data_IF_680920754204
#
_entry.id   IF_680920754204
#
_cell.length_a   1.000
_cell.length_b   1.000
_cell.length_c   1.000
_cell.angle_alpha   90.00
_cell.angle_beta   90.00
_cell.angle_gamma   90.00
#
_symmetry.space_group_name_H-M   'P 1'
#
loop_
_entity.id
_entity.type
_entity.pdbx_description
1 polymer ?
#
# COMPACT_ATOMS: atom_id res chain seq x y z
N UNK A 1 7.16 13.38 -12.16
CA UNK A 1 8.45 14.17 -12.38
C UNK A 1 9.36 14.85 -11.03
N UNK A 2 8.76 16.01 -10.93
CA UNK A 2 9.62 16.49 -9.39
C UNK A 2 9.64 15.90 -8.45
N UNK A 3 9.11 15.13 -8.06
CA UNK A 3 9.00 14.28 -6.93
C UNK A 3 9.51 12.86 -6.96
N UNK A 4 9.67 12.33 -8.24
CA UNK A 4 10.29 11.15 -8.99
C UNK A 4 9.32 10.23 -8.49
N UNK A 5 8.21 10.19 -8.44
CA UNK A 5 7.05 9.68 -8.79
C UNK A 5 6.18 8.99 -9.61
N UNK A 6 6.24 8.30 -10.00
CA UNK A 6 5.45 7.25 -10.87
C UNK A 6 3.95 7.39 -11.23
N UNK A 7 3.24 8.12 -12.35
CA UNK A 7 1.69 8.39 -12.43
C UNK A 7 0.86 7.19 -12.67
N UNK A 8 0.01 7.36 -10.92
CA UNK A 8 -1.15 6.38 -11.82
C UNK A 8 -2.27 7.05 -11.75
N UNK A 9 -3.54 7.63 -12.88
CA UNK A 9 -4.13 8.07 -12.76
C UNK A 9 -5.45 7.16 -13.03
N UNK A 10 -6.54 8.03 -12.22
CA UNK A 10 -7.57 6.85 -11.67
C UNK A 10 -8.62 7.77 -13.20
N UNK A 11 -9.06 7.10 -13.92
CA UNK A 11 -10.29 7.88 -14.94
C UNK A 11 -11.79 7.69 -14.78
N UNK A 12 -12.34 8.44 -14.81
CA UNK A 12 -14.30 8.43 -14.87
C UNK A 12 -14.62 7.02 -15.94
N UNK A 13 -15.51 6.42 -15.23
CA UNK A 13 -16.05 5.39 -16.57
C UNK A 13 -17.34 5.65 -16.93
N UNK A 14 -17.78 6.65 -16.85
CA UNK A 14 -19.24 6.89 -16.84
C UNK A 14 -20.13 6.83 -15.39
N UNK A 15 -19.22 6.56 -14.66
CA UNK A 15 -20.45 6.09 -13.12
C UNK A 15 -20.14 7.28 -12.62
N UNK A 16 -21.13 7.93 -11.72
CA UNK A 16 -21.30 8.60 -10.45
C UNK A 16 -20.58 8.09 -9.20
N UNK A 17 -20.27 8.34 -8.52
CA UNK A 17 -20.17 8.01 -6.92
C UNK A 17 -21.37 7.38 -6.09
N UNK A 18 -21.62 5.61 -6.34
CA UNK A 18 -22.27 5.10 -6.28
C UNK A 18 -23.01 5.45 -4.83
N UNK A 19 -22.52 5.51 -4.26
CA UNK A 19 -22.62 5.85 -2.30
C UNK A 19 -23.43 7.27 -2.13
N UNK A 20 -22.82 8.21 -3.14
CA UNK A 20 -23.67 9.68 -2.70
C UNK A 20 -24.56 9.83 -3.44
N UNK A 21 -24.96 9.31 -4.68
CA UNK A 21 -25.99 9.41 -5.75
C UNK A 21 -26.69 8.56 -5.79
N UNK A 22 -27.78 8.72 -6.14
CA UNK A 22 -29.26 7.66 -5.95
C UNK A 22 -29.95 7.95 -7.70
N UNK A 23 -29.27 9.22 -8.34
CA UNK A 23 -30.02 9.47 -9.65
C UNK A 23 -29.00 8.55 -10.78
N UNK A 24 -29.68 7.53 -11.52
CA UNK A 24 -29.41 7.27 -12.30
C UNK A 24 -28.91 8.22 -13.90
N UNK A 25 -29.38 9.39 -13.23
CA UNK A 25 -29.32 10.54 -14.45
C UNK A 25 -27.66 11.01 -14.26
N UNK A 26 -27.60 10.72 -13.34
CA UNK A 26 -26.07 11.44 -13.15
C UNK A 26 -25.17 10.12 -13.83
N UNK A 27 -25.51 9.30 -14.11
CA UNK A 27 -24.80 8.19 -14.62
C UNK A 27 -24.54 8.51 -15.99
N UNK A 28 -23.66 8.35 -17.14
CA UNK A 28 -23.34 8.73 -18.06
C UNK A 28 -24.08 7.41 -18.92
N UNK A 29 -25.28 7.81 -20.21
CA UNK A 29 -25.60 6.58 -21.31
C UNK A 29 -24.58 5.56 -21.51
N UNK A 30 -24.77 4.41 -21.88
CA UNK A 30 -23.86 3.39 -22.51
C UNK A 30 -23.56 3.37 -23.93
N UNK A 31 -23.95 4.38 -24.37
CA UNK A 31 -24.30 4.43 -25.83
C UNK A 31 -23.77 6.01 -26.33
N UNK A 32 -23.29 6.48 -24.69
CA UNK A 32 -22.65 7.77 -24.95
C UNK A 32 -21.10 7.77 -23.92
N UNK A 33 -20.49 6.34 -24.00
CA UNK A 33 -19.72 5.93 -23.45
C UNK A 33 -18.07 6.28 -23.91
N UNK A 34 -18.30 6.30 -25.30
CA UNK A 34 -17.02 6.03 -26.30
C UNK A 34 -16.33 7.70 -26.19
N UNK A 35 -17.16 8.98 -25.82
CA UNK A 35 -16.06 10.06 -25.32
C UNK A 35 -15.22 9.77 -24.12
N UNK A 36 -15.67 9.43 -23.29
CA UNK A 36 -14.54 8.65 -21.89
C UNK A 36 -13.62 7.93 -22.22
N UNK A 37 -13.90 6.84 -22.81
CA UNK A 37 -12.99 6.20 -23.47
C UNK A 37 -11.81 6.86 -24.37
N UNK A 38 -12.52 7.78 -24.92
CA UNK A 38 -11.33 8.98 -25.44
C UNK A 38 -10.19 9.04 -25.41
N UNK A 39 -11.03 10.02 -24.02
CA UNK A 39 -10.24 10.70 -23.20
C UNK A 39 -9.22 9.87 -22.22
N UNK A 40 -9.75 8.36 -21.85
CA UNK A 40 -8.36 7.95 -21.38
C UNK A 40 -7.01 7.04 -22.45
N UNK A 41 -8.08 7.43 -24.05
CA UNK A 41 -6.76 7.06 -24.09
C UNK A 41 -5.95 8.51 -24.88
N UNK A 42 -6.74 9.66 -25.02
CA UNK A 42 -5.33 10.58 -25.37
C UNK A 42 -4.91 11.13 -23.83
N UNK A 43 -5.02 10.66 -22.70
CA UNK A 43 -4.03 10.53 -21.69
C UNK A 43 -3.34 9.80 -21.84
N UNK A 44 -3.43 8.76 -22.16
CA UNK A 44 -2.45 8.17 -22.57
C UNK A 44 -1.28 8.51 -23.42
N UNK A 45 -2.19 9.01 -24.67
CA UNK A 45 -1.12 10.18 -25.38
C UNK A 45 -0.35 10.89 -24.66
N UNK A 46 -0.79 11.37 -23.98
CA UNK A 46 -0.57 12.95 -23.67
C UNK A 46 0.67 12.39 -22.94
N UNK A 47 0.32 11.00 -21.76
CA UNK A 47 1.58 11.25 -20.81
C UNK A 47 2.62 9.78 -21.92
N UNK A 48 2.30 9.44 -22.99
CA UNK A 48 3.21 8.74 -23.51
C UNK A 48 3.74 9.03 -25.03
N UNK A 49 2.68 9.44 -25.56
CA UNK A 49 2.75 9.46 -27.55
C UNK A 49 4.15 10.89 -27.58
N UNK A 50 4.65 10.34 -28.73
CA UNK A 50 5.81 10.83 -29.29
C UNK A 50 5.15 12.40 -29.81
N UNK A 51 6.17 13.55 -29.33
CA UNK A 51 5.73 15.07 -29.41
C UNK A 51 5.29 15.30 -31.22
N UNK A 52 5.45 14.43 -32.28
CA UNK A 52 4.67 14.19 -33.25
C UNK A 52 3.11 14.45 -33.48
N UNK A 53 2.80 13.59 -31.85
CA UNK A 53 1.09 13.29 -31.84
C UNK A 53 0.55 14.22 -31.31
N UNK A 54 -1.20 14.75 -31.48
CA UNK A 54 -1.93 15.81 -30.99
C UNK A 54 -1.55 15.92 -29.51
N UNK A 55 -1.67 15.06 -28.35
CA UNK A 55 -1.18 15.49 -27.08
C UNK A 55 0.25 14.78 -26.72
N UNK A 56 0.79 14.37 -27.83
CA UNK A 56 2.33 14.56 -27.11
C UNK A 56 3.21 15.82 -27.28
N UNK A 57 2.78 16.51 -28.40
CA UNK A 57 2.62 17.86 -29.08
C UNK A 57 2.19 19.06 -27.96
N UNK A 58 1.47 18.60 -27.36
CA UNK A 58 0.88 19.66 -25.81
C UNK A 58 1.47 19.14 -24.85
N UNK A 59 1.89 18.15 -24.82
CA UNK A 59 2.91 17.54 -23.58
C UNK A 59 4.37 18.94 -23.81
N UNK A 60 4.55 18.63 -25.08
CA UNK A 60 6.26 19.30 -25.04
C UNK A 60 5.88 21.06 -25.10
N UNK A 61 4.42 21.28 -25.85
CA UNK A 61 4.25 22.34 -25.16
C UNK A 61 4.35 23.33 -23.93
N UNK A 62 4.41 22.41 -23.04
CA UNK A 62 4.11 22.93 -21.42
C UNK A 62 5.05 22.61 -21.21
N UNK A 63 6.32 22.30 -21.54
CA UNK A 63 7.80 22.25 -21.27
C UNK A 63 7.92 20.63 -20.80
N UNK A 64 7.19 19.57 -21.19
CA UNK A 64 8.03 18.14 -21.31
C UNK A 64 8.00 17.61 -22.16
N UNK A 65 9.00 17.41 -22.84
CA UNK A 65 9.09 17.32 -24.46
C UNK A 65 9.13 15.17 -24.45
N UNK A 66 9.94 14.72 -23.00
CA UNK A 66 9.91 13.57 -23.20
C UNK A 66 8.82 12.81 -22.54
N UNK A 67 8.29 11.53 -23.00
CA UNK A 67 7.07 11.02 -22.16
C UNK A 67 7.45 10.63 -20.47
N UNK A 68 6.39 10.84 -20.11
CA UNK A 68 6.27 10.42 -18.39
C UNK A 68 6.54 8.81 -18.35
N UNK A 69 6.04 8.44 -19.02
CA UNK A 69 6.38 6.64 -18.93
C UNK A 69 5.17 6.18 -18.29
N UNK A 70 3.99 6.59 -18.75
CA UNK A 70 2.83 5.88 -17.70
C UNK A 70 2.66 4.29 -17.99
N UNK A 71 2.18 3.60 -16.80
CA UNK A 71 2.59 2.33 -16.95
C UNK A 71 1.22 1.47 -16.14
N UNK A 72 0.67 2.35 -15.80
CA UNK A 72 -0.39 2.05 -14.91
C UNK A 72 -1.82 2.92 -15.51
N UNK A 73 -3.06 2.47 -15.58
CA UNK A 73 -4.50 3.46 -15.71
C UNK A 73 -5.40 2.66 -15.33
N UNK A 74 -5.70 2.89 -13.84
CA UNK A 74 -7.34 2.89 -13.69
C UNK A 74 -8.56 2.95 -14.23
N UNK A 75 -9.37 2.22 -14.17
CA UNK A 75 -10.97 2.54 -14.56
C UNK A 75 -11.75 2.10 -13.79
N UNK A 76 -12.38 3.62 -13.00
CA UNK A 76 -13.01 3.93 -12.10
C UNK A 76 -12.69 3.99 -10.44
N UNK A 77 -13.88 4.36 -9.74
CA UNK A 77 -13.26 4.15 -8.61
C UNK A 77 -14.38 3.90 -6.95
N UNK A 78 -13.83 2.80 -6.73
CA UNK A 78 -15.03 2.38 -5.69
C UNK A 78 -16.34 1.84 -6.98
N UNK A 79 -16.35 1.79 -7.50
CA UNK A 79 -17.69 1.37 -8.53
C UNK A 79 -17.78 -0.54 -8.31
N UNK A 80 -19.36 -0.70 -8.02
CA UNK A 80 -20.09 -2.27 -7.91
C UNK A 80 -20.94 -2.22 -9.16
N UNK A 81 -21.18 -3.68 -9.02
CA UNK A 81 -22.45 -4.38 -9.73
C UNK A 81 -21.68 -4.47 -10.54
N UNK A 82 -23.33 -4.61 -11.85
CA UNK A 82 -22.83 -4.77 -12.77
C UNK A 82 -23.30 -3.70 -13.86
N UNK A 83 -23.41 -2.68 -13.32
CA UNK A 83 -23.00 -1.58 -13.92
C UNK A 83 -21.92 -0.42 -14.04
N UNK A 84 -21.35 -1.22 -13.57
CA UNK A 84 -19.64 -1.05 -13.63
C UNK A 84 -18.75 -2.22 -14.81
N UNK A 85 -19.02 -3.48 -14.35
CA UNK A 85 -18.44 -4.37 -15.45
C UNK A 85 -18.72 -4.07 -17.13
N UNK A 86 -20.17 -3.54 -17.33
CA UNK A 86 -20.63 -3.30 -18.73
C UNK A 86 -19.81 -2.05 -19.53
N UNK A 87 -19.45 -1.03 -18.45
CA UNK A 87 -18.49 0.28 -18.73
C UNK A 87 -16.99 -0.38 -18.78
N UNK A 88 -16.46 -1.32 -17.43
CA UNK A 88 -14.76 -1.13 -17.87
C UNK A 88 -14.68 -1.81 -18.82
N UNK A 89 -15.66 -2.90 -19.59
CA UNK A 89 -15.32 -4.05 -20.27
C UNK A 89 -14.98 -3.03 -21.63
N UNK A 90 -15.30 -2.57 -22.16
CA UNK A 90 -15.34 -1.28 -23.75
C UNK A 90 -13.77 -0.41 -23.22
N UNK A 91 -13.50 0.11 -22.18
CA UNK A 91 -12.53 0.82 -22.01
C UNK A 91 -11.13 -0.30 -21.94
N UNK A 92 -11.38 -1.35 -21.40
CA UNK A 92 -9.95 -2.66 -21.27
C UNK A 92 -9.89 -2.85 -23.11
N UNK A 93 -10.64 -2.85 -24.22
CA UNK A 93 -10.80 -3.71 -25.05
C UNK A 93 -10.08 -1.98 -26.24
N UNK A 94 -10.67 -1.16 -25.92
CA UNK A 94 -10.25 -0.34 -26.99
C UNK A 94 -8.70 -0.05 -25.94
N UNK A 95 -8.27 0.23 -24.58
CA UNK A 95 -6.96 0.41 -24.45
C UNK A 95 -6.28 -0.79 -24.48
N UNK A 96 -5.83 -2.16 -24.26
CA UNK A 96 -5.04 -3.57 -25.36
C UNK A 96 -5.19 -3.17 -26.67
N UNK A 97 -6.01 -2.73 -27.14
CA UNK A 97 -6.18 -2.28 -28.87
C UNK A 97 -5.00 -1.66 -28.84
N UNK A 98 -4.97 -0.49 -28.34
CA UNK A 98 -4.15 0.62 -28.70
C UNK A 98 -3.01 0.99 -28.32
N UNK A 99 -3.00 0.37 -26.89
CA UNK A 99 -1.74 0.66 -26.15
C UNK A 99 -1.49 -0.55 -24.88
N UNK A 100 -1.41 -2.03 -25.68
CA UNK A 100 -1.41 -3.24 -24.96
C UNK A 100 -0.33 -3.41 -23.81
N UNK A 101 0.56 -2.29 -23.76
CA UNK A 101 2.02 -2.02 -22.54
C UNK A 101 1.56 -1.49 -21.49
N UNK A 102 0.03 -0.86 -21.41
CA UNK A 102 -0.72 -0.22 -20.58
C UNK A 102 -1.17 -1.18 -19.85
N UNK A 103 -0.63 -1.47 -18.12
CA UNK A 103 -1.05 -2.09 -17.04
C UNK A 103 -2.70 -1.61 -16.52
N UNK A 104 -3.67 -2.37 -16.69
CA UNK A 104 -5.23 -1.76 -16.55
C UNK A 104 -5.14 -1.94 -14.90
N UNK A 105 -5.57 -1.32 -14.18
CA UNK A 105 -6.26 -1.56 -13.11
C UNK A 105 -7.64 -1.31 -12.91
N UNK A 106 -8.71 -2.35 -12.49
CA UNK A 106 -10.26 -2.48 -11.93
C UNK A 106 -10.22 -2.67 -10.71
N UNK A 107 -11.39 -1.67 -10.16
CA UNK A 107 -11.60 -1.91 -8.73
C UNK A 107 -12.58 -3.25 -8.13
N UNK A 108 -12.50 -3.48 -7.03
CA UNK A 108 -13.05 -4.56 -6.09
C UNK A 108 -14.58 -4.13 -5.76
N UNK A 109 -15.09 -2.83 -5.68
CA UNK A 109 -15.79 -2.16 -5.03
C UNK A 109 -15.12 -1.31 -3.79
N UNK A 110 -16.12 -1.00 -2.99
CA UNK A 110 -15.92 0.23 -1.72
C UNK A 110 -15.29 -0.51 -0.92
N UNK A 111 -15.15 -1.87 -0.68
CA UNK A 111 -14.61 -2.47 0.36
C UNK A 111 -13.80 -3.56 0.02
N UNK A 112 -13.26 -4.72 0.80
CA UNK A 112 -12.41 -5.52 0.57
C UNK A 112 -12.99 -7.21 1.32
N UNK A 113 -13.84 -6.93 1.15
CA UNK A 113 -14.82 -7.91 1.31
C UNK A 113 -16.62 -7.79 1.26
N UNK A 114 -17.65 -8.95 1.45
CA UNK A 114 -18.90 -8.94 1.33
C UNK A 114 -19.61 -9.22 -0.23
N UNK A 115 -21.11 -8.97 -0.50
CA UNK A 115 -21.18 -9.24 -1.89
C UNK A 115 -21.13 -8.57 -3.44
N UNK A 116 -20.22 -6.96 -2.88
CA UNK A 116 -19.93 -6.39 -4.16
C UNK A 116 -18.61 -7.11 -4.63
N UNK A 117 -17.14 -7.22 -3.32
CA UNK A 117 -16.37 -7.56 -3.80
C UNK A 117 -16.21 -9.35 -4.07
N UNK A 118 -17.45 -10.35 -3.48
CA UNK A 118 -17.31 -11.26 -4.05
C UNK A 118 -17.68 -11.42 -5.78
N UNK A 119 -18.37 -10.50 -5.90
CA UNK A 119 -18.88 -10.35 -7.53
C UNK A 119 -17.90 -10.07 -7.83
N UNK A 120 -17.13 -8.82 -7.61
CA UNK A 120 -16.51 -8.05 -8.72
C UNK A 120 -15.00 -9.39 -8.76
N UNK A 121 -14.67 -9.73 -7.87
CA UNK A 121 -12.92 -10.51 -8.47
C UNK A 121 -13.00 -10.98 -9.30
N UNK A 122 -14.17 -12.21 -9.04
CA UNK A 122 -14.17 -13.07 -10.31
C UNK A 122 -14.38 -12.59 -11.80
N UNK A 123 -15.54 -11.59 -11.99
CA UNK A 123 -15.67 -10.38 -12.99
C UNK A 123 -14.00 -10.02 -14.00
N UNK A 124 -13.13 -9.15 -12.54
CA UNK A 124 -12.07 -8.89 -12.78
C UNK A 124 -11.10 -9.68 -13.61
N UNK A 125 -10.95 -11.48 -13.05
CA UNK A 125 -10.10 -12.18 -13.42
C UNK A 125 -10.83 -12.58 -14.94
N UNK A 126 -11.88 -12.53 -15.04
CA UNK A 126 -13.17 -12.58 -16.50
C UNK A 126 -12.49 -12.09 -17.66
N UNK A 127 -12.12 -10.55 -17.29
CA UNK A 127 -12.28 -9.63 -17.97
C UNK A 127 -10.34 -9.24 -18.49
N UNK A 128 -9.74 -10.06 -17.01
CA UNK A 128 -8.34 -9.57 -17.21
C UNK A 128 -7.79 -8.39 -17.33
N UNK A 129 -8.50 -7.82 -16.43
CA UNK A 129 -7.49 -6.64 -15.76
C UNK A 129 -5.78 -7.31 -15.32
N UNK A 130 -5.32 -5.99 -14.95
CA UNK A 130 -3.38 -6.75 -14.66
C UNK A 130 -4.16 -6.55 -13.09
N UNK A 131 -4.35 -5.75 -12.79
CA UNK A 131 -4.36 -5.28 -11.37
C UNK A 131 -5.95 -5.03 -10.85
N UNK A 132 -6.32 -5.41 -9.81
CA UNK A 132 -7.53 -5.27 -8.96
C UNK A 132 -7.23 -4.32 -8.16
N UNK A 133 -7.88 -3.11 -7.60
CA UNK A 133 -8.08 -1.91 -6.31
C UNK A 133 -9.04 -2.02 -5.51
N UNK A 134 -8.28 -3.05 -3.99
CA UNK A 134 -8.79 -3.27 -2.94
C UNK A 134 -8.72 -2.11 -2.12
N UNK A 135 -9.90 -1.68 -1.96
CA UNK A 135 -10.08 -0.57 -0.63
C UNK A 135 -10.50 -0.76 0.32
N UNK A 136 -9.72 -0.98 1.88
CA UNK A 136 -10.36 -0.98 3.07
C UNK A 136 -10.17 -0.12 4.11
N UNK A 137 -11.05 0.90 4.91
CA UNK A 137 -11.34 1.72 5.68
C UNK A 137 -11.74 0.93 6.94
N UNK A 138 -10.60 0.00 7.36
CA UNK A 138 -11.39 -0.70 8.97
C UNK A 138 -10.87 -0.54 10.10
N UNK A 139 -11.73 -1.38 11.02
CA UNK A 139 -11.52 -1.13 12.78
C UNK A 139 -10.31 -1.97 13.05
N UNK A 140 -9.72 -1.77 14.28
CA UNK A 140 -8.46 -1.98 14.85
C UNK A 140 -8.16 -3.99 14.57
N UNK A 141 -9.33 -4.64 15.11
CA UNK A 141 -9.36 -6.10 14.84
C UNK A 141 -9.67 -6.55 13.84
N UNK A 142 -10.02 -5.67 12.42
CA UNK A 142 -10.00 -6.43 11.20
C UNK A 142 -8.31 -6.45 10.81
N UNK A 143 -7.47 -5.48 11.15
CA UNK A 143 -5.80 -5.44 10.70
C UNK A 143 -4.78 -6.30 11.39
N UNK A 144 -5.59 -6.82 12.63
CA UNK A 144 -4.88 -7.61 13.67
C UNK A 144 -5.32 -9.16 12.88
N UNK A 145 -6.96 -9.33 12.44
CA UNK A 145 -6.98 -10.62 11.30
C UNK A 145 -6.44 -10.98 10.21
N UNK A 146 -6.36 -9.73 9.52
CA UNK A 146 -5.64 -9.69 7.93
C UNK A 146 -4.35 -10.07 7.83
N UNK A 147 -3.42 -10.02 8.86
CA UNK A 147 -2.32 -10.65 8.82
C UNK A 147 -1.69 -11.56 7.42
N UNK A 148 -2.61 -12.45 7.35
CA UNK A 148 -2.37 -13.61 6.43
C UNK A 148 -3.26 -13.62 5.17
N UNK A 149 -4.29 -12.29 4.96
CA UNK A 149 -5.36 -12.01 3.75
C UNK A 149 -4.76 -12.86 2.39
N UNK A 150 -3.61 -12.42 2.42
CA UNK A 150 -3.05 -12.33 0.78
C UNK A 150 -1.99 -14.04 0.54
N UNK A 151 -2.19 -14.69 2.23
CA UNK A 151 -1.65 -15.96 1.76
C UNK A 151 -2.37 -17.28 0.65
N UNK A 152 -3.35 -17.28 0.55
CA UNK A 152 -4.07 -17.79 -0.10
C UNK A 152 -4.60 -17.59 -1.40
N UNK A 153 -4.64 -15.91 -2.26
CA UNK A 153 -4.66 -15.35 -3.17
C UNK A 153 -4.31 -15.99 -4.49
N UNK A 154 -4.35 -16.38 -5.62
CA UNK A 154 -4.46 -17.01 -6.75
C UNK A 154 -2.82 -16.03 -6.99
N UNK A 155 -1.83 -16.50 -7.43
CA UNK A 155 -0.53 -15.91 -7.94
C UNK A 155 -0.51 -15.87 -9.66
N UNK A 156 -1.52 -16.64 -9.94
CA UNK A 156 -1.41 -16.26 -11.76
C UNK A 156 -2.71 -15.68 -12.06
N UNK A 157 -3.19 -15.26 -11.16
CA UNK A 157 -4.58 -14.42 -11.22
C UNK A 157 -4.01 -12.76 -11.33
N UNK A 158 -5.07 -11.82 -11.59
CA UNK A 158 -4.85 -10.51 -11.41
C UNK A 158 -3.43 -9.98 -10.29
N UNK A 159 -3.00 -8.63 -10.13
CA UNK A 159 -2.30 -8.73 -8.85
C UNK A 159 -3.40 -7.82 -8.21
N UNK A 160 -2.86 -7.39 -7.39
CA UNK A 160 -3.83 -6.75 -5.85
C UNK A 160 -2.90 -5.15 -6.15
N UNK A 161 -3.65 -4.00 -5.92
CA UNK A 161 -3.16 -2.61 -5.52
C UNK A 161 -4.17 -2.11 -4.42
N UNK A 162 -3.17 -2.71 -3.13
CA UNK A 162 -3.84 -1.80 -2.03
C UNK A 162 -4.14 -0.18 -2.25
N UNK A 163 -5.40 0.03 -3.02
CA UNK A 163 -4.98 1.32 -3.30
C UNK A 163 -5.44 2.15 -2.49
N UNK A 164 -6.22 2.12 -1.63
CA UNK A 164 -7.20 3.16 -0.70
C UNK A 164 -7.14 2.28 0.87
N UNK A 165 -6.23 2.57 1.64
CA UNK A 165 -6.49 2.07 3.56
C UNK A 165 -5.88 2.92 4.06
N UNK A 166 -6.51 2.80 5.86
CA UNK A 166 -6.04 2.83 6.95
C UNK A 166 -6.92 2.27 7.97
N UNK A 167 -6.55 2.68 9.12
CA UNK A 167 -7.10 1.86 10.41
C UNK A 167 -7.98 3.02 10.85
N UNK A 168 -9.16 2.56 11.18
CA UNK A 168 -10.35 3.70 11.27
C UNK A 168 -9.67 4.16 12.95
N UNK A 169 -8.79 3.74 13.52
CA UNK A 169 -8.56 3.85 14.78
C UNK A 169 -8.98 4.52 15.66
N UNK A 170 -10.25 3.86 16.43
CA UNK A 170 -11.54 4.60 17.66
C UNK A 170 -11.72 6.05 17.03
N UNK A 171 -11.87 5.93 15.83
CA UNK A 171 -12.72 7.08 15.78
C UNK A 171 -11.77 8.55 15.70
N UNK A 172 -10.79 8.48 16.02
CA UNK A 172 -9.61 9.79 16.50
C UNK A 172 -9.44 10.51 14.94
N UNK A 173 -9.62 11.88 15.42
CA UNK A 173 -9.27 12.78 13.82
C UNK A 173 -7.87 12.47 13.52
N UNK A 174 -6.58 12.60 14.33
CA UNK A 174 -5.15 12.14 13.99
C UNK A 174 -5.05 10.71 14.22
N UNK A 175 -4.43 10.58 13.58
CA UNK A 175 -4.22 8.75 13.25
C UNK A 175 -2.91 8.52 14.78
N UNK A 176 -3.14 7.99 15.36
CA UNK A 176 -3.06 7.63 16.78
C UNK A 176 -2.09 6.20 16.63
N UNK A 177 -0.58 6.34 17.28
CA UNK A 177 -0.24 5.55 17.60
C UNK A 177 -0.62 3.77 17.37
N UNK A 178 -1.63 3.38 18.18
CA UNK A 178 -2.05 1.97 17.75
C UNK A 178 -2.25 1.75 16.41
N UNK A 179 -3.28 2.05 16.16
CA UNK A 179 -3.62 2.42 14.93
C UNK A 179 -2.74 2.46 13.40
N UNK A 180 -1.69 3.08 13.85
CA UNK A 180 -0.03 3.03 13.05
C UNK A 180 0.73 1.65 13.49
N UNK A 181 0.69 1.43 14.10
CA UNK A 181 1.39 -0.33 14.61
C UNK A 181 0.29 -1.04 13.96
N UNK A 182 -0.39 -1.17 14.37
CA UNK A 182 -1.97 -1.99 13.16
C UNK A 182 -1.63 -1.84 11.85
N UNK A 183 -1.43 -1.03 11.19
CA UNK A 183 -1.60 -0.63 9.75
C UNK A 183 0.15 -1.56 9.44
N UNK A 184 1.22 -1.28 10.45
CA UNK A 184 2.87 -2.14 10.27
C UNK A 184 2.32 -3.36 10.37
N UNK A 185 1.31 -3.91 11.48
CA UNK A 185 1.26 -5.45 11.12
C UNK A 185 0.83 -6.23 10.04
N UNK A 186 -0.41 -5.44 9.44
CA UNK A 186 -1.29 -5.87 8.54
C UNK A 186 -0.05 -5.87 7.27
N UNK A 187 0.81 -4.54 7.00
CA UNK A 187 1.81 -4.36 6.16
C UNK A 187 2.83 -5.73 5.96
N UNK A 188 3.59 -6.08 6.74
CA UNK A 188 4.05 -7.46 6.97
C UNK A 188 3.56 -8.55 6.59
N UNK A 189 1.70 -9.03 6.20
CA UNK A 189 1.23 -9.57 5.08
C UNK A 189 1.56 -8.88 3.77
N UNK A 190 1.38 -7.95 3.82
CA UNK A 190 1.50 -7.47 2.25
C UNK A 190 2.71 -7.46 1.93
N UNK A 191 3.87 -7.67 2.06
CA UNK A 191 5.00 -7.26 1.97
C UNK A 191 5.95 -8.42 1.54
N UNK A 192 5.36 -9.78 2.40
CA UNK A 192 5.59 -10.92 2.41
C UNK A 192 5.11 -11.56 1.28
N UNK A 193 3.76 -10.77 0.90
CA UNK A 193 3.04 -11.64 -0.51
C UNK A 193 3.00 -10.44 -1.66
N UNK A 194 4.47 -10.14 -1.82
CA UNK A 194 4.69 -8.64 -2.93
C UNK A 194 4.68 -9.82 -4.22
N UNK A 195 4.35 -11.21 -4.35
CA UNK A 195 4.20 -11.49 -5.23
C UNK A 195 2.56 -11.55 -6.52
N UNK A 196 2.02 -11.18 -5.17
CA UNK A 196 0.55 -10.94 -5.11
C UNK A 196 0.17 -9.24 -5.19
N UNK A 197 0.81 -8.82 -4.16
CA UNK A 197 0.07 -7.33 -3.74
C UNK A 197 1.38 -6.70 -4.84
N UNK A 198 1.10 -5.97 -5.63
CA UNK A 198 2.55 -4.99 -6.22
C UNK A 198 2.43 -3.99 -6.17
N UNK A 199 1.58 -3.08 -5.34
CA UNK A 199 1.18 -1.68 -4.67
C UNK A 199 0.58 -1.93 -3.75
N UNK A 200 0.67 -0.70 -2.70
CA UNK A 200 -0.07 -0.25 -1.52
C UNK A 200 0.28 1.34 -1.62
N UNK A 201 -1.25 1.83 -1.38
CA UNK A 201 -0.95 3.25 -1.19
C UNK A 201 -1.88 3.34 0.00
N UNK A 202 -1.47 4.15 1.01
CA UNK A 202 -2.24 4.95 2.38
C UNK A 202 -3.22 6.08 1.66
N UNK A 203 -4.79 6.11 1.96
CA UNK A 203 -5.61 7.00 1.86
C UNK A 203 -6.39 7.52 3.23
N UNK A 204 -7.32 8.87 3.02
CA UNK A 204 -6.11 10.20 2.11
C UNK A 204 -4.79 10.72 2.65
N UNK A 205 -4.36 10.93 1.98
CA UNK A 205 -2.95 11.38 2.13
C UNK A 205 -2.51 13.11 2.89
N UNK A 206 -3.34 14.01 2.59
CA UNK A 206 -3.57 15.32 3.02
C UNK A 206 -4.86 15.83 3.38
N UNK A 207 -4.91 16.35 4.59
CA UNK A 207 -6.18 16.88 5.06
C UNK A 207 -5.38 18.63 5.86
N UNK A 208 -6.49 19.75 5.33
CA UNK A 208 -6.24 21.01 6.58
C UNK A 208 -7.17 20.74 7.50
N UNK A 209 -6.47 21.50 8.60
CA UNK A 209 -7.20 21.43 9.95
C UNK A 209 -8.84 21.86 10.10
N UNK A 210 -8.90 22.46 9.09
CA UNK A 210 -10.33 23.56 9.11
C UNK A 210 -11.18 23.18 8.43
N UNK A 211 -10.46 22.00 7.38
CA UNK A 211 -11.34 22.39 6.14
C UNK A 211 -11.35 20.49 5.68
N UNK A 212 -10.85 19.51 6.77
CA UNK A 212 -10.95 18.19 6.49
C UNK A 212 -12.68 17.98 6.19
N UNK A 213 -13.15 16.92 5.47
CA UNK A 213 -14.42 16.00 5.55
C UNK A 213 -14.14 14.63 5.98
N UNK A 214 -13.55 13.96 5.61
CA UNK A 214 -12.35 12.33 5.96
C UNK A 214 -11.75 12.15 6.98
N UNK A 215 -11.48 11.09 7.90
CA UNK A 215 -10.39 10.91 8.26
C UNK A 215 -10.13 8.94 8.43
N UNK A 216 -8.81 8.57 9.09
CA UNK A 216 -7.75 9.34 9.06
C UNK A 216 -7.50 10.06 7.84
N UNK A 217 -6.43 10.65 8.23
CA UNK A 217 -5.41 11.19 7.10
C UNK A 217 -3.71 11.25 7.41
N UNK A 218 -2.94 11.06 6.62
CA UNK A 218 -1.70 10.64 6.61
C UNK A 218 -0.52 12.10 6.87
N UNK A 219 -0.91 12.94 6.21
CA UNK A 219 -0.37 14.19 6.76
C UNK A 219 -1.41 15.49 6.68
N UNK A 220 -1.18 15.92 7.92
CA UNK A 220 -2.57 16.93 8.04
C UNK A 220 -1.33 18.40 8.14
N UNK A 221 -2.47 19.38 8.19
CA UNK A 221 -1.50 20.71 7.55
C UNK A 221 -2.36 21.77 7.89
N UNK A 222 -1.99 22.90 8.35
CA UNK A 222 -2.48 24.46 8.01
C UNK A 222 -2.04 25.29 7.26
N UNK A 223 -1.97 26.52 6.53
CA UNK A 223 -1.61 27.47 5.78
C UNK A 223 0.16 27.49 5.96
N UNK A 224 0.56 27.28 7.44
CA UNK A 224 2.21 27.31 7.43
C UNK A 224 2.75 26.24 7.94
N UNK A 225 2.28 25.24 8.13
CA UNK A 225 2.79 23.85 8.87
C UNK A 225 2.16 22.75 8.17
N UNK A 226 3.03 21.37 8.39
CA UNK A 226 2.30 20.12 7.86
C UNK A 226 2.61 19.42 9.43
N UNK A 227 2.19 17.88 9.54
CA UNK A 227 2.57 16.92 10.64
C UNK A 227 2.33 15.36 9.67
N UNK A 228 3.79 14.96 10.09
CA UNK A 228 3.38 13.74 9.60
C UNK A 228 2.52 13.02 10.75
N UNK A 229 2.13 12.26 10.58
CA UNK A 229 1.25 10.86 11.84
C UNK A 229 2.24 10.20 11.83
N UNK A 230 1.48 9.04 13.20
CA UNK A 230 2.20 8.02 13.10
C UNK A 230 1.90 7.03 11.91
N UNK A 231 0.60 6.72 11.18
CA UNK A 231 0.87 6.10 9.85
C UNK A 231 1.88 6.05 9.08
N UNK A 232 2.00 7.75 8.90
CA UNK A 232 3.10 8.19 7.49
C UNK A 232 4.46 8.18 8.04
N UNK A 233 4.60 7.62 9.71
CA UNK A 233 6.01 6.93 10.05
C UNK A 233 6.08 5.65 9.75
N UNK A 234 5.21 4.60 9.80
CA UNK A 234 5.12 3.40 9.13
C UNK A 234 4.86 3.10 7.93
N UNK A 235 4.45 4.07 7.13
CA UNK A 235 4.73 4.46 5.79
C UNK A 235 5.75 4.19 5.19
N UNK A 236 6.81 5.16 5.84
CA UNK A 236 7.64 5.50 5.24
C UNK A 236 9.12 4.06 5.82
N UNK A 237 8.34 3.73 6.76
CA UNK A 237 9.80 2.73 7.37
C UNK A 237 9.80 1.68 6.07
N UNK A 238 8.15 1.36 5.76
CA UNK A 238 8.28 0.37 4.60
C UNK A 238 8.82 0.67 3.46
N UNK A 239 8.74 1.39 3.10
CA UNK A 239 8.94 2.39 1.53
C UNK A 239 10.24 2.64 1.53
N UNK A 240 11.07 2.92 2.39
CA UNK A 240 12.54 3.56 2.89
C UNK A 240 13.31 2.27 2.89
N UNK A 241 12.68 1.37 3.46
CA UNK A 241 13.55 -0.78 3.94
C UNK A 241 12.52 -1.51 2.87
N UNK A 242 12.34 -1.46 2.15
CA UNK A 242 12.01 -2.05 0.73
C UNK A 242 13.19 -2.90 -0.43
N UNK A 243 12.88 -4.20 0.10
CA UNK A 243 14.22 -5.23 -0.86
C UNK A 243 13.68 -5.42 -2.48
N UNK A 244 15.18 -6.07 -2.88
CA UNK A 244 14.36 -6.96 -4.38
C UNK A 244 14.03 -7.78 -4.30
N UNK A 245 14.04 -8.80 -2.82
CA UNK A 245 13.65 -10.20 -3.11
C UNK A 245 12.56 -10.65 -1.69
N UNK A 246 11.80 -10.75 -1.67
CA UNK A 246 11.19 -11.13 -0.15
C UNK A 246 11.70 -12.51 -0.27
N UNK A 247 12.39 -13.04 1.58
CA UNK A 247 12.76 -13.83 1.97
C UNK A 247 11.48 -14.38 3.05
N UNK A 248 11.00 -15.93 3.06
CA UNK A 248 10.58 -16.36 4.09
C UNK A 248 10.92 -16.18 5.55
N UNK A 249 10.03 -15.87 6.32
CA UNK A 249 10.15 -15.47 7.84
C UNK A 249 9.49 -16.88 8.31
N UNK A 250 9.71 -17.19 9.64
CA UNK A 250 8.94 -17.99 10.07
C UNK A 250 8.85 -18.42 11.50
N UNK A 251 7.84 -18.65 12.25
CA UNK A 251 8.20 -18.41 14.05
C UNK A 251 7.12 -20.15 13.95
N UNK A 252 7.89 -21.28 14.56
CA UNK A 252 7.52 -22.77 14.72
C UNK A 252 7.01 -23.29 13.00
N UNK A 253 8.08 -22.96 12.04
CA UNK A 253 7.24 -23.38 10.91
C UNK A 253 6.48 -22.49 10.04
N UNK A 254 5.47 -21.62 10.72
CA UNK A 254 4.34 -21.34 10.47
C UNK A 254 5.08 -19.50 9.67
N UNK A 255 4.23 -19.27 9.12
CA UNK A 255 4.29 -17.58 8.70
C UNK A 255 4.15 -16.49 9.97
N UNK A 256 4.62 -15.65 10.20
CA UNK A 256 4.56 -14.50 11.44
C UNK A 256 3.75 -13.76 10.96
N UNK A 257 2.23 -14.02 10.97
CA UNK A 257 1.44 -13.28 11.34
C UNK A 257 0.03 -13.02 11.96
N UNK A 258 0.49 -13.13 13.58
CA UNK A 258 -0.26 -12.39 14.47
C UNK A 258 -1.18 -13.59 15.00
N UNK A 259 -0.88 -15.20 15.25
CA UNK A 259 -1.89 -16.05 15.10
C UNK A 259 -1.69 -16.46 16.43
N UNK A 260 -2.87 -17.13 17.05
CA UNK A 260 -3.12 -17.57 18.44
C UNK A 260 -1.94 -17.85 19.14
N UNK A 261 -0.86 -18.90 18.31
CA UNK A 261 0.01 -19.29 18.88
C UNK A 261 1.13 -18.39 18.90
N UNK A 262 1.19 -17.15 18.31
CA UNK A 262 2.44 -16.28 18.46
C UNK A 262 2.16 -15.03 18.52
N UNK A 263 1.63 -14.89 19.86
CA UNK A 263 1.28 -13.50 20.98
C UNK A 263 1.31 -12.23 20.42
N UNK A 264 0.95 -11.93 19.21
CA UNK A 264 0.95 -10.74 18.75
C UNK A 264 2.09 -10.10 17.96
N UNK A 265 2.86 -11.22 17.59
CA UNK A 265 3.68 -11.27 16.71
C UNK A 265 3.87 -10.92 14.88
N UNK A 266 4.13 -9.97 14.27
CA UNK A 266 3.71 -10.34 12.93
C UNK A 266 5.33 -9.92 11.96
N UNK A 267 5.41 -10.78 11.62
CA UNK A 267 6.97 -10.34 10.64
C UNK A 267 6.74 -10.11 9.38
N UNK A 268 7.89 -9.67 8.92
CA UNK A 268 8.33 -9.79 6.84
C UNK A 268 9.83 -9.54 6.74
N UNK A 269 10.43 -10.39 5.66
CA UNK A 269 12.04 -10.44 5.26
C UNK A 269 12.18 -9.78 4.43
N UNK A 270 12.97 -9.35 3.69
CA UNK A 270 13.52 -9.04 2.51
C UNK A 270 15.00 -8.72 2.73
N UNK A 271 15.43 -9.16 1.38
CA UNK A 271 16.66 -8.88 0.70
C UNK A 271 16.89 -7.54 -0.06
N UNK A 272 17.87 -6.44 0.62
CA UNK A 272 18.36 -5.67 -0.53
C UNK A 272 19.70 -6.09 -1.20
N UNK A 273 19.60 -6.45 -2.63
CA UNK A 273 20.18 -7.05 -3.28
C UNK A 273 21.19 -5.78 -4.20
N UNK A 274 20.95 -4.57 -3.72
CA UNK A 274 21.61 -3.18 -3.87
C UNK A 274 22.36 -2.85 -2.85
N UNK A 275 22.22 -2.72 -1.63
CA UNK A 275 22.59 -2.49 -0.46
C UNK A 275 23.68 -3.61 0.51
N UNK A 276 22.86 -5.11 -0.37
CA UNK A 276 23.69 -6.24 0.19
C UNK A 276 23.17 -5.93 1.49
N UNK A 277 22.15 -5.95 2.28
CA UNK A 277 21.16 -5.89 3.18
C UNK A 277 20.38 -6.90 3.58
N UNK A 278 20.01 -7.85 4.24
CA UNK A 278 18.92 -8.23 5.15
C UNK A 278 18.22 -7.54 5.98
N UNK A 279 16.73 -7.29 5.98
CA UNK A 279 16.20 -6.04 6.24
C UNK A 279 14.63 -7.14 7.23
N UNK A 280 14.54 -6.98 8.21
CA UNK A 280 13.36 -7.80 8.79
C UNK A 280 12.67 -6.86 9.58
N UNK A 281 11.32 -6.77 9.56
CA UNK A 281 10.42 -5.90 10.22
C UNK A 281 9.78 -6.74 10.69
N UNK A 282 9.51 -6.41 12.82
CA UNK A 282 8.73 -7.18 13.38
C UNK A 282 8.13 -6.43 14.28
N UNK A 283 6.67 -6.86 14.24
CA UNK A 283 5.93 -5.58 14.99
C UNK A 283 5.63 -6.78 16.23
N UNK A 284 5.50 -6.33 17.60
CA UNK A 284 4.67 -6.74 18.48
C UNK A 284 3.67 -5.89 18.90
N UNK A 285 2.20 -6.74 18.87
CA UNK A 285 1.13 -5.94 18.73
C UNK A 285 0.47 -6.24 20.69
N UNK A 286 1.09 -7.19 21.03
CA UNK A 286 0.50 -7.65 22.41
C UNK A 286 1.18 -6.26 23.34
N UNK A 287 0.78 -6.10 24.68
CA UNK A 287 0.94 -5.97 25.93
C UNK A 287 2.07 -5.64 26.57
N UNK A 288 2.63 -7.49 26.07
CA UNK A 288 3.94 -7.42 26.77
C UNK A 288 5.16 -7.55 26.16
N UNK A 289 6.70 -7.32 26.67
CA UNK A 289 7.78 -7.37 25.78
C UNK A 289 8.39 -8.92 25.30
N UNK A 290 8.27 -9.04 24.30
CA UNK A 290 8.65 -10.59 23.75
C UNK A 290 10.14 -10.91 23.74
N UNK A 291 11.05 -11.75 23.85
CA UNK A 291 12.41 -12.39 24.05
C UNK A 291 12.38 -12.79 22.56
N UNK A 292 12.69 -12.33 21.43
CA UNK A 292 13.08 -13.42 20.01
C UNK A 292 14.49 -13.46 19.54
N UNK A 293 14.41 -14.72 18.81
CA UNK A 293 15.86 -14.98 18.68
C UNK A 293 15.70 -14.60 16.65
N UNK A 294 15.79 -13.71 16.03
CA UNK A 294 15.94 -14.15 14.55
C UNK A 294 17.50 -14.62 14.14
N UNK A 295 17.05 -16.08 13.37
CA UNK A 295 18.39 -16.59 12.97
C UNK A 295 17.85 -16.68 11.14
N UNK A 296 18.96 -16.47 10.71
CA UNK A 296 19.54 -16.30 9.30
C UNK A 296 20.18 -17.54 9.18
N UNK A 297 19.30 -18.59 7.75
CA UNK A 297 19.46 -19.96 7.86
C UNK A 297 19.79 -19.78 6.09
N UNK A 298 20.42 -21.09 5.50
CA UNK A 298 20.45 -21.01 4.36
C UNK A 298 21.75 -20.40 3.96
N UNK A 299 22.46 -19.92 4.71
CA UNK A 299 23.63 -18.88 4.29
C UNK A 299 24.87 -19.62 3.86
N UNK A 300 25.49 -19.83 2.65
CA UNK A 300 26.65 -20.29 2.22
C UNK A 300 27.45 -20.57 3.61
N UNK A 301 27.95 -21.41 3.99
CA UNK A 301 29.20 -21.68 5.07
C UNK A 301 30.43 -20.46 5.06
N UNK A 302 30.21 -19.84 3.80
CA UNK A 302 31.90 -18.78 4.04
C UNK A 302 31.12 -17.56 4.25
N UNK A 303 29.70 -17.19 4.97
CA UNK A 303 28.87 -16.27 4.96
C UNK A 303 29.18 -16.21 6.32
N UNK A 304 29.84 -15.35 7.08
CA UNK A 304 29.54 -15.13 8.71
C UNK A 304 28.83 -13.32 8.61
N UNK A 305 27.58 -13.21 9.31
CA UNK A 305 27.17 -11.90 9.80
C UNK A 305 27.38 -12.01 11.29
N UNK A 306 28.46 -11.50 11.70
CA UNK A 306 28.76 -11.23 12.98
C UNK A 306 29.00 -9.77 12.71
N UNK A 307 28.98 -9.06 13.58
CA UNK A 307 29.11 -7.71 14.11
C UNK A 307 28.21 -6.45 14.05
N UNK A 308 28.27 -5.51 14.33
CA UNK A 308 26.70 -4.20 14.16
C UNK A 308 26.03 -4.44 12.96
N UNK A 309 24.38 -4.62 13.30
CA UNK A 309 23.32 -4.55 12.42
C UNK A 309 22.83 -2.54 13.16
N UNK A 310 22.01 -2.31 12.47
CA UNK A 310 21.27 -1.07 12.44
C UNK A 310 19.49 -1.62 12.95
N UNK A 311 19.07 -1.25 14.47
CA UNK A 311 17.36 -1.61 14.61
C UNK A 311 17.18 0.34 14.19
N UNK A 312 15.79 0.15 14.13
CA UNK A 312 14.60 1.48 14.06
C UNK A 312 13.62 1.14 14.70
N UNK A 313 13.65 1.55 16.29
CA UNK A 313 11.93 1.19 16.61
C UNK A 313 11.46 2.39 16.60
N UNK A 314 10.04 2.13 16.29
CA UNK A 314 8.77 2.88 16.81
C UNK A 314 7.70 2.12 17.52
N UNK A 315 7.94 3.15 18.77
CA UNK A 315 7.28 2.81 20.13
C UNK A 315 6.59 3.99 20.73
N UNK A 316 5.67 3.40 21.35
CA UNK A 316 4.87 4.60 22.22
C UNK A 316 4.39 3.54 23.54
N UNK A 317 4.55 4.86 24.39
CA UNK A 317 3.99 3.48 25.85
C UNK A 317 2.24 4.40 26.09
N UNK A 318 1.85 5.14 25.20
CA UNK A 318 0.41 5.31 25.13
C UNK A 318 0.38 5.43 23.77
N UNK A 319 -0.62 3.95 23.38
CA UNK A 319 -1.16 4.04 22.19
C UNK A 319 -2.22 4.49 21.62
N UNK A 320 -2.97 5.79 22.48
CA UNK A 320 -3.50 6.91 22.13
C UNK A 320 -2.69 8.39 21.42
N UNK A 321 -1.40 8.25 21.96
CA UNK A 321 -0.35 9.46 21.48
C UNK A 321 -0.43 9.47 20.03
N UNK A 322 -0.55 10.92 19.66
CA UNK A 322 -0.61 11.46 18.57
C UNK A 322 0.45 12.36 17.94
N UNK A 323 0.90 12.78 16.85
CA UNK A 323 1.46 14.27 16.23
C UNK A 323 0.60 15.09 16.23
N UNK A 324 0.46 16.23 16.30
CA UNK A 324 -0.38 16.98 16.16
C UNK A 324 0.64 18.58 15.28
N UNK A 325 -0.05 19.09 14.94
CA UNK A 325 0.79 20.83 14.66
C UNK A 325 1.39 21.51 15.76
N UNK A 326 1.30 20.80 17.04
CA UNK A 326 1.77 21.71 18.25
C UNK A 326 3.07 20.91 18.63
N UNK A 327 2.85 19.96 18.68
CA UNK A 327 4.18 18.31 18.86
C UNK A 327 4.23 17.61 17.64
N UNK A 328 4.58 18.40 16.73
CA UNK A 328 4.53 16.78 15.62
C UNK A 328 5.84 15.72 15.38
N UNK A 329 6.86 16.08 16.36
CA UNK A 329 7.86 15.05 16.59
C UNK A 329 7.98 14.75 18.15
N UNK A 330 6.44 14.25 18.61
CA UNK A 330 6.29 13.09 19.86
C UNK A 330 6.30 12.00 19.60
N UNK A 331 6.12 11.81 18.93
CA UNK A 331 6.35 10.30 18.53
C UNK A 331 7.07 9.92 17.06
N UNK A 332 8.23 9.64 16.67
CA UNK A 332 9.18 9.28 15.89
C UNK A 332 10.35 8.33 15.95
N UNK A 333 10.44 7.29 14.89
CA UNK A 333 11.45 6.30 14.72
C UNK A 333 12.32 6.76 15.78
N UNK A 334 13.26 6.14 16.19
CA UNK A 334 14.84 6.09 16.62
C UNK A 334 15.63 4.69 16.14
N UNK A 335 16.94 5.42 15.63
CA UNK A 335 17.65 4.15 15.10
C UNK A 335 19.03 4.27 16.69
N UNK A 336 19.15 2.69 16.40
CA UNK A 336 20.30 2.53 17.30
C UNK A 336 20.89 1.33 16.59
N UNK A 337 22.03 0.57 17.17
CA UNK A 337 22.59 -0.49 16.79
C UNK A 337 22.10 -1.46 17.42
N UNK A 338 22.49 -2.89 16.62
CA UNK A 338 21.76 -3.79 17.60
C UNK A 338 23.01 -5.18 16.92
N UNK A 339 23.61 -5.92 17.70
CA UNK A 339 24.53 -6.98 18.11
C UNK A 339 24.02 -8.07 16.84
N UNK A 340 25.13 -8.89 15.97
CA UNK A 340 24.46 -9.58 15.16
C UNK A 340 25.76 -10.32 15.54
N UNK A 341 25.80 -11.79 16.11
CA UNK A 341 26.36 -13.02 16.42
C UNK A 341 25.81 -14.37 16.01
N UNK A 342 27.11 -14.99 14.90
CA UNK A 342 26.60 -16.70 14.77
C UNK A 342 25.13 -16.30 14.09
N UNK A 343 25.51 -14.98 13.25
CA UNK A 343 24.04 -15.21 12.02
C UNK A 343 22.98 -15.08 12.96
N UNK A 344 22.94 -14.65 14.09
CA UNK A 344 21.46 -14.65 14.98
C UNK A 344 21.57 -13.19 15.33
N UNK A 345 20.25 -12.77 15.63
CA UNK A 345 19.95 -11.23 16.30
C UNK A 345 19.52 -11.71 17.60
N UNK A 346 19.70 -11.95 19.36
CA UNK A 346 19.19 -12.09 20.43
C UNK A 346 18.99 -10.49 20.74
N UNK A 347 17.30 -10.40 21.25
CA UNK A 347 16.84 -9.57 21.59
C UNK A 347 15.46 -9.30 21.76
N UNK A 348 15.08 -8.38 22.56
CA UNK A 348 13.51 -7.82 22.76
C UNK A 348 13.34 -7.33 22.50
N UNK A 349 11.87 -7.57 21.43
CA UNK A 349 10.96 -6.83 20.92
C UNK A 349 9.87 -6.08 22.42
N UNK A 350 9.96 -4.92 22.69
CA UNK A 350 8.91 -4.23 23.61
C UNK A 350 7.65 -4.53 23.13
N UNK A 351 6.91 -4.27 24.29
CA UNK A 351 5.58 -3.66 23.94
C UNK A 351 4.80 -2.93 22.96
N UNK A 352 3.80 -3.78 22.39
CA UNK A 352 3.55 -2.63 21.29
C UNK A 352 4.37 -1.68 20.52
N UNK A 353 5.29 -2.96 20.19
CA UNK A 353 6.22 -2.19 19.25
C UNK A 353 7.00 -2.43 17.52
N UNK A 354 7.06 -1.45 16.84
CA UNK A 354 7.75 -1.97 15.59
C UNK A 354 8.99 -1.78 15.41
N UNK A 355 9.46 -3.00 14.72
CA UNK A 355 11.32 -2.82 14.59
C UNK A 355 11.44 -2.89 13.53
N UNK A 356 12.80 -1.92 12.68
CA UNK A 356 13.44 -2.40 11.70
C UNK A 356 14.37 -3.01 11.88
N UNK A 357 14.78 -3.97 11.69
CA UNK A 357 16.33 -4.67 12.01
C UNK A 357 17.06 -4.85 10.41
N UNK A 358 18.63 -4.66 10.25
CA UNK A 358 19.33 -4.06 9.03
C UNK A 358 20.67 -4.90 9.53
N UNK A 359 20.79 -5.76 8.54
CA UNK A 359 21.62 -6.50 8.91
C UNK A 359 22.76 -6.58 7.68
N UNK A 360 23.83 -5.89 7.41
CA UNK A 360 24.75 -6.47 6.02
C UNK A 360 25.27 -7.35 6.23
N UNK A 361 25.42 -7.98 5.00
CA UNK A 361 25.96 -9.70 4.86
C UNK A 361 27.81 -9.32 4.52
#
# INVERSE_FOLDING_TARGET
>A
EDMGAEPLPVVNCGLACQYQNDSPEANVPIDQLDSYIQDALDLIEFANGDISTTWGKVRAEMGHPEPFHLKFLAIGNEQWGEEYIVRLEPFVKAIRKQYPEIKIVGTSGPGSEGEEFEYLWPEMKRIKVDLVDEHFYRPENWFLKSGNRYDLYDRKGPKVFAGEYACHGRGKKWNHFEAALLEAAFLTGVERNADVVEMATYAPLLAHVEGWQWRPDLIWFDNLKSVRTCSWYVQSLYGNNKGTNVIPITLNKKAVSGQADQNGLFASAVWDGTNNEYIVKVVNTSQEAQPIQIAFEGLKKSVKMDGDGKQIIFHSDNPDAENNLEQPFAIVPKESTIEVKGNQINTTVGAQTFVVYKVRK
#
